data_IF_075252273055
#
_entry.id   IF_075252273055
#
_cell.length_a   1.000
_cell.length_b   1.000
_cell.length_c   1.000
_cell.angle_alpha   90.00
_cell.angle_beta   90.00
_cell.angle_gamma   90.00
#
_symmetry.space_group_name_H-M   'P 1'
#
loop_
_entity.id
_entity.type
_entity.pdbx_description
1 polymer ?
#
# COMPACT_ATOMS: atom_id res chain seq x y z
N UNK A 1 -20.20 -6.57 -16.82
CA UNK A 1 -18.50 -6.30 -16.92
C UNK A 1 -18.35 -7.00 -15.54
N UNK A 2 -18.07 -8.43 -15.48
CA UNK A 2 -17.52 -8.94 -14.75
C UNK A 2 -15.97 -9.44 -14.47
N UNK A 3 -15.14 -9.35 -15.89
CA UNK A 3 -13.72 -10.07 -16.54
C UNK A 3 -12.82 -9.11 -15.84
N UNK A 4 -12.58 -7.70 -15.94
CA UNK A 4 -11.82 -6.86 -15.52
C UNK A 4 -11.49 -6.83 -13.70
N UNK A 5 -12.39 -7.04 -12.87
CA UNK A 5 -12.61 -7.07 -11.69
C UNK A 5 -11.69 -8.40 -10.86
N UNK A 6 -11.64 -9.61 -11.61
CA UNK A 6 -11.36 -10.72 -11.53
C UNK A 6 -9.89 -11.08 -11.39
N UNK A 7 -9.91 -10.98 -13.00
CA UNK A 7 -8.40 -10.06 -13.30
C UNK A 7 -7.29 -9.52 -12.79
N UNK A 8 -7.61 -8.37 -12.34
CA UNK A 8 -6.94 -7.57 -11.39
C UNK A 8 -7.13 -7.83 -9.90
N UNK A 9 -7.66 -8.39 -9.43
CA UNK A 9 -7.53 -9.20 -8.13
C UNK A 9 -6.62 -10.41 -8.05
N UNK A 10 -7.53 -11.34 -8.92
CA UNK A 10 -6.48 -12.86 -9.25
C UNK A 10 -4.91 -13.33 -9.38
N UNK A 11 -4.72 -12.21 -10.27
CA UNK A 11 -3.37 -11.80 -10.49
C UNK A 11 -2.63 -10.79 -9.90
N UNK A 12 -2.95 -9.50 -9.29
CA UNK A 12 -2.36 -8.42 -8.61
C UNK A 12 -1.96 -8.72 -7.22
N UNK A 13 -2.59 -9.53 -6.53
CA UNK A 13 -1.92 -9.55 -5.08
C UNK A 13 -0.99 -10.50 -5.37
N UNK A 14 -0.61 -11.91 -6.44
CA UNK A 14 0.52 -12.69 -6.72
C UNK A 14 1.66 -11.77 -7.60
N UNK A 15 1.04 -10.86 -8.02
CA UNK A 15 1.89 -9.63 -8.90
C UNK A 15 3.07 -8.99 -7.88
N UNK A 16 2.36 -8.55 -6.92
CA UNK A 16 2.41 -7.75 -6.22
C UNK A 16 3.78 -8.80 -4.61
N UNK A 17 2.90 -9.79 -4.71
CA UNK A 17 3.67 -10.89 -3.66
C UNK A 17 5.24 -10.94 -3.90
N UNK A 18 5.67 -11.12 -5.78
CA UNK A 18 6.47 -11.78 -6.44
C UNK A 18 7.20 -10.71 -6.61
N UNK A 19 6.86 -9.34 -6.78
CA UNK A 19 7.80 -8.06 -6.99
C UNK A 19 8.58 -8.01 -5.48
N UNK A 20 7.44 -7.68 -4.15
CA UNK A 20 8.12 -7.80 -3.14
C UNK A 20 8.86 -8.81 -2.23
N UNK A 21 8.81 -10.18 -3.04
CA UNK A 21 10.15 -11.07 -2.35
C UNK A 21 11.47 -10.63 -2.86
N UNK A 22 11.11 -9.94 -3.77
CA UNK A 22 12.62 -9.58 -4.29
C UNK A 22 13.61 -9.00 -3.77
N UNK A 23 12.68 -7.66 -3.18
CA UNK A 23 13.34 -5.98 -2.28
C UNK A 23 13.13 -6.86 -0.94
N UNK A 24 12.16 -7.59 0.00
CA UNK A 24 12.03 -7.54 1.11
C UNK A 24 11.51 -8.80 1.42
N UNK A 25 11.88 -9.03 2.59
CA UNK A 25 11.89 -10.44 3.72
C UNK A 25 10.13 -11.24 3.79
N UNK A 26 9.35 -11.74 3.55
CA UNK A 26 8.21 -11.97 3.00
C UNK A 26 7.70 -12.08 4.76
N UNK A 27 8.40 -12.15 5.27
CA UNK A 27 7.47 -11.36 7.35
C UNK A 27 7.36 -10.10 7.12
N UNK A 28 7.73 -9.09 6.46
CA UNK A 28 7.79 -8.39 6.64
C UNK A 28 6.70 -7.55 5.77
N UNK A 29 6.37 -8.37 4.52
CA UNK A 29 5.05 -8.50 3.95
C UNK A 29 4.30 -9.12 4.26
N UNK A 30 4.17 -10.43 5.40
CA UNK A 30 3.24 -10.73 6.11
C UNK A 30 2.83 -9.24 7.54
N UNK A 31 3.81 -9.35 8.20
CA UNK A 31 3.34 -7.67 9.53
C UNK A 31 2.91 -6.64 8.67
N UNK A 32 3.20 -6.62 7.54
CA UNK A 32 1.97 -5.27 6.66
C UNK A 32 1.00 -5.47 6.63
N UNK A 33 0.47 -7.19 6.24
CA UNK A 33 -0.82 -7.36 6.43
C UNK A 33 -1.65 -7.36 7.39
N UNK A 34 -0.53 -7.80 8.52
CA UNK A 34 -1.44 -7.57 9.99
C UNK A 34 -1.50 -6.38 10.68
N UNK A 35 -0.68 -5.16 10.31
CA UNK A 35 -0.69 -4.26 10.57
C UNK A 35 -1.91 -3.33 9.89
N UNK A 36 -2.30 -3.54 8.55
CA UNK A 36 -3.29 -3.10 7.65
C UNK A 36 -4.72 -3.50 7.82
N UNK A 37 -4.63 -4.85 8.63
CA UNK A 37 -5.80 -5.49 8.80
C UNK A 37 -6.39 -4.70 10.16
N UNK A 38 -5.68 -4.51 11.06
CA UNK A 38 -6.08 -3.48 12.59
C UNK A 38 -6.66 -2.21 11.69
N UNK A 39 -5.66 -1.74 10.99
CA UNK A 39 -6.08 0.34 10.20
C UNK A 39 -8.31 -0.15 10.10
N UNK A 40 -7.91 -1.11 9.28
CA UNK A 40 -9.67 -1.09 9.01
C UNK A 40 -9.97 0.00 8.19
N UNK A 41 -9.27 1.10 7.55
CA UNK A 41 -8.78 1.83 6.77
C UNK A 41 -8.32 1.89 5.36
N UNK A 42 -8.91 2.38 4.14
CA UNK A 42 -8.60 2.33 2.84
C UNK A 42 -7.85 3.46 2.89
N UNK A 43 -7.80 4.53 3.94
CA UNK A 43 -6.85 5.78 3.68
C UNK A 43 -6.64 6.21 5.16
N UNK A 44 -5.31 6.16 5.34
CA UNK A 44 -4.41 6.21 6.90
C UNK A 44 -3.38 6.90 6.46
N UNK A 45 -2.45 8.03 7.47
CA UNK A 45 -1.85 8.48 7.41
C UNK A 45 -0.36 7.41 7.94
N UNK A 46 1.09 7.93 7.23
CA UNK A 46 2.05 7.01 7.53
C UNK A 46 2.53 6.80 9.09
N UNK A 47 1.95 8.15 10.01
CA UNK A 47 2.31 7.90 10.99
C UNK A 47 1.47 6.90 11.44
N UNK A 48 0.31 6.28 11.26
CA UNK A 48 -0.45 5.81 11.93
C UNK A 48 0.20 4.15 11.90
N UNK A 49 0.62 3.80 10.25
CA UNK A 49 1.43 2.85 10.05
C UNK A 49 2.71 2.89 11.13
N UNK A 50 3.33 3.51 11.05
CA UNK A 50 5.07 3.33 12.20
C UNK A 50 4.21 3.57 13.85
N UNK A 51 3.76 3.95 14.07
CA UNK A 51 2.72 3.78 15.72
C UNK A 51 2.48 1.92 15.62
N UNK A 52 1.83 1.26 14.46
CA UNK A 52 1.72 -0.04 14.16
C UNK A 52 2.70 -0.80 14.31
N UNK A 53 3.53 -0.49 13.23
CA UNK A 53 4.77 -1.15 13.19
C UNK A 53 5.72 -1.23 14.35
N UNK A 54 6.17 -0.18 15.26
CA UNK A 54 6.31 -0.32 16.60
C UNK A 54 6.53 -1.41 17.43
N UNK A 55 5.27 -1.87 17.46
CA UNK A 55 4.38 -3.10 18.16
C UNK A 55 4.91 -4.61 17.31
N UNK A 56 4.87 -4.95 15.83
CA UNK A 56 4.97 -5.54 15.12
C UNK A 56 6.61 -6.31 14.93
N UNK A 57 7.31 -5.52 15.22
CA UNK A 57 8.96 -5.41 14.89
C UNK A 57 9.56 -5.36 13.95
N UNK A 58 8.79 -4.71 13.19
CA UNK A 58 9.23 -3.72 11.56
C UNK A 58 10.10 -2.36 11.86
N UNK A 59 11.37 -2.38 11.29
CA UNK A 59 12.29 -1.19 11.56
C UNK A 59 11.81 -0.48 10.36
N UNK A 60 12.06 0.85 10.81
CA UNK A 60 11.49 2.29 10.46
C UNK A 60 11.79 1.82 9.12
N UNK A 61 13.21 1.77 8.53
CA UNK A 61 13.85 1.50 7.71
C UNK A 61 13.33 0.20 6.61
N UNK A 62 12.84 -0.73 6.99
CA UNK A 62 12.07 -2.10 6.22
C UNK A 62 10.19 -1.36 5.95
N UNK A 63 10.02 -0.57 6.82
CA UNK A 63 8.57 -0.09 6.32
C UNK A 63 9.12 1.06 5.55
N UNK A 64 9.92 1.93 5.48
CA UNK A 64 9.86 2.88 4.18
C UNK A 64 10.27 1.51 3.12
N UNK A 65 11.06 0.96 2.86
CA UNK A 65 11.38 0.24 1.87
C UNK A 65 9.80 -0.34 1.20
N UNK A 66 9.26 -1.01 2.43
CA UNK A 66 8.25 -1.87 1.72
C UNK A 66 6.92 -0.65 0.99
N UNK A 67 7.10 0.65 1.77
CA UNK A 67 5.99 1.42 1.21
C UNK A 67 6.70 2.00 -0.45
N UNK A 68 7.68 1.75 -0.37
CA UNK A 68 8.26 2.77 -1.38
C UNK A 68 8.11 1.40 -2.76
N UNK A 69 8.20 0.09 -2.38
CA UNK A 69 8.17 -1.07 -3.51
C UNK A 69 6.61 -0.93 -3.65
N UNK A 70 5.45 -1.04 -2.67
CA UNK A 70 4.20 -1.35 -2.44
C UNK A 70 3.34 -0.13 -3.74
N UNK A 71 4.16 1.16 -3.45
CA UNK A 71 3.96 2.24 -4.35
C UNK A 71 4.35 2.16 -6.02
N UNK A 72 5.76 1.80 -5.76
CA UNK A 72 5.97 1.86 -7.49
C UNK A 72 5.66 0.62 -8.52
N UNK A 73 4.89 -0.85 -7.46
CA UNK A 73 3.91 -1.66 -8.04
C UNK A 73 2.23 -1.17 -8.53
N UNK A 74 2.05 0.26 -8.00
CA UNK A 74 0.73 0.83 -8.42
C UNK A 74 -0.13 0.38 -6.56
N UNK A 75 0.35 -0.68 -5.97
CA UNK A 75 -0.30 -0.94 -4.66
C UNK A 75 -1.22 -0.45 -3.61
N UNK A 76 -0.34 0.81 -3.45
CA UNK A 76 -0.51 1.76 -2.88
C UNK A 76 -0.36 3.52 -3.65
N UNK A 77 -1.06 4.21 -3.26
CA UNK A 77 -0.83 5.74 -3.38
C UNK A 77 -0.61 6.76 -2.55
N UNK A 78 -0.32 8.31 -3.16
CA UNK A 78 -0.48 8.81 -2.10
C UNK A 78 -1.99 10.09 -2.32
N UNK A 79 -2.54 10.52 -1.27
CA UNK A 79 -3.01 11.71 -1.32
C UNK A 79 -3.21 13.13 -0.34
N UNK A 80 -3.24 14.12 -0.84
CA UNK A 80 -2.85 15.16 0.00
C UNK A 80 -4.30 16.20 -0.82
N UNK A 81 -4.37 18.00 0.14
CA UNK A 81 -5.32 18.09 -0.34
C UNK A 81 -4.20 19.43 -0.45
N UNK A 82 -4.70 20.52 -1.38
CA UNK A 82 -5.12 21.73 -2.23
C UNK A 82 -5.54 22.61 -1.39
N UNK A 83 -6.15 22.35 -0.67
CA UNK A 83 -6.74 23.56 0.02
C UNK A 83 -8.29 23.57 -0.43
N UNK A 84 -8.53 23.15 -2.25
CA UNK A 84 -9.81 22.96 -2.94
C UNK A 84 -10.05 21.71 -3.26
N UNK A 85 -9.16 20.52 -3.31
CA UNK A 85 -9.69 19.42 -3.57
C UNK A 85 -8.69 18.40 -3.08
N UNK A 86 -9.56 17.39 -3.43
CA UNK A 86 -8.44 16.22 -3.10
C UNK A 86 -7.84 15.61 -4.32
N UNK A 87 -6.27 15.72 -4.05
CA UNK A 87 -5.38 15.03 -5.16
C UNK A 87 -4.83 13.52 -4.63
N UNK A 88 -4.87 12.36 -6.23
CA UNK A 88 -4.71 11.14 -5.56
C UNK A 88 -3.72 10.97 -6.95
N UNK A 89 -2.14 10.44 -6.44
CA UNK A 89 -1.07 9.75 -6.99
C UNK A 89 -0.73 8.61 -6.95
N UNK A 90 -0.69 7.85 -8.10
CA UNK A 90 -0.47 6.24 -8.05
C UNK A 90 0.13 6.06 -9.17
N UNK A 91 1.57 5.51 -8.83
CA UNK A 91 2.44 5.11 -10.01
C UNK A 91 2.20 4.83 -11.47
N UNK A 92 0.87 3.65 -11.50
CA UNK A 92 0.48 3.76 -12.57
C UNK A 92 0.29 5.04 -13.51
N UNK A 93 -0.44 5.82 -12.66
CA UNK A 93 -1.10 7.46 -13.46
C UNK A 93 0.54 7.96 -14.16
N UNK A 94 1.07 8.32 -13.09
CA UNK A 94 2.37 9.36 -12.84
C UNK A 94 3.56 8.64 -12.81
N UNK A 95 4.11 7.38 -13.93
CA UNK A 95 5.72 6.92 -13.61
C UNK A 95 6.99 7.50 -13.02
N UNK A 96 7.09 8.86 -13.34
CA UNK A 96 7.81 9.83 -12.11
C UNK A 96 7.58 9.91 -10.89
N UNK A 97 6.46 9.84 -10.90
CA UNK A 97 5.95 9.81 -9.27
C UNK A 97 6.86 8.75 -8.16
N UNK A 98 6.66 9.27 -7.07
CA UNK A 98 7.97 8.99 -6.04
C UNK A 98 6.59 8.72 -4.74
N UNK A 99 6.90 7.86 -3.58
CA UNK A 99 6.18 7.57 -1.96
C UNK A 99 6.77 8.88 -1.41
N UNK A 100 5.47 9.47 -0.49
CA UNK A 100 6.00 10.73 -0.02
C UNK A 100 4.89 10.08 1.47
N UNK A 101 5.88 9.86 2.36
CA UNK A 101 5.42 9.77 3.86
C UNK A 101 4.86 10.66 4.43
N UNK A 102 4.99 12.46 4.06
CA UNK A 102 4.01 13.13 4.90
C UNK A 102 3.01 13.00 4.26
N UNK A 103 2.14 12.59 3.02
CA UNK A 103 1.16 12.69 2.10
C UNK A 103 0.02 11.10 3.20
N UNK A 104 -0.94 11.53 2.54
CA UNK A 104 -1.77 9.84 3.68
C UNK A 104 -1.76 9.03 2.61
N UNK A 105 -1.33 7.54 2.97
CA UNK A 105 -1.76 6.62 2.07
C UNK A 105 -3.40 5.61 2.00
N UNK A 106 -2.79 5.63 0.39
CA UNK A 106 -4.35 5.11 0.12
C UNK A 106 -4.25 3.89 -0.39
N UNK A 107 -4.58 3.05 -0.29
CA UNK A 107 -4.57 1.40 -0.61
C UNK A 107 -5.41 1.24 -1.70
N UNK A 108 -4.86 0.74 -3.37
CA UNK A 108 -5.46 0.20 -4.26
C UNK A 108 -6.56 -0.30 -4.28
N UNK A 109 -7.71 -0.26 -4.83
CA UNK A 109 -9.25 -1.16 -5.04
C UNK A 109 -9.13 -2.09 -4.84
N UNK A 110 -8.13 -2.94 -5.31
CA UNK A 110 -7.36 -4.22 -5.60
C UNK A 110 -7.46 -5.14 -4.35
N UNK A 111 -6.06 -4.36 -4.09
CA UNK A 111 -5.42 -4.72 -2.55
C UNK A 111 -6.32 -4.73 -1.18
N UNK A 112 -7.26 -3.13 -0.94
CA UNK A 112 -8.25 -3.68 -0.30
C UNK A 112 -9.27 -4.41 0.08
N UNK A 113 -9.76 -5.11 -1.08
CA UNK A 113 -10.22 -6.29 -1.14
C UNK A 113 -9.72 -7.77 -0.99
N UNK A 114 -8.58 -7.52 -1.86
CA UNK A 114 -7.55 -8.67 -1.94
C UNK A 114 -7.48 -9.30 0.11
N UNK A 115 -7.48 -8.05 1.04
CA UNK A 115 -6.80 -8.16 2.33
C UNK A 115 -8.68 -8.60 3.00
N UNK A 116 -9.78 -8.57 2.21
CA UNK A 116 -10.96 -9.07 3.01
C UNK A 116 -11.60 -7.53 3.95
N UNK A 117 -10.76 -6.77 3.66
CA UNK A 117 -11.29 -5.29 4.65
C UNK A 117 -12.47 -4.72 4.13
N UNK A 118 -13.42 -5.15 3.39
CA UNK A 118 -14.70 -5.35 3.30
C UNK A 118 -15.82 -6.07 2.86
#
# INVERSE_FOLDING_TARGET
MQGLKRYSIDYFEPEIRDEIVGYIDIHDYERFYEIISKIKQREFPYSKLKEISEVSKLTEDNLKKLMNVLYDCGAIGNKWSNGTSNRYEFKFRNKNSHFNSTYTVVLHKGLWKALNLI
#
